data_IF_309154626771
#
_entry.id   IF_309154626771
#
_cell.length_a   1.000
_cell.length_b   1.000
_cell.length_c   1.000
_cell.angle_alpha   90.00
_cell.angle_beta   90.00
_cell.angle_gamma   90.00
#
_symmetry.space_group_name_H-M   'P 1'
#
loop_
_entity.id
_entity.type
_entity.pdbx_description
1 polymer ?
#
# COMPACT_ATOMS: atom_id res chain seq x y z
N UNK A 1 -4.76 7.02 18.34
CA UNK A 1 -3.62 7.05 17.50
C UNK A 1 -4.23 8.13 16.48
N UNK A 2 -3.73 9.13 16.45
CA UNK A 2 -4.46 10.06 14.72
C UNK A 2 -4.35 8.94 13.78
N UNK A 3 -5.16 8.99 12.56
CA UNK A 3 -5.28 7.89 11.58
C UNK A 3 -4.41 9.18 10.63
N UNK A 4 -3.36 8.41 9.79
CA UNK A 4 -2.55 8.86 8.85
C UNK A 4 -3.24 9.51 7.37
N UNK A 5 -3.67 10.25 7.09
CA UNK A 5 -4.64 10.61 5.83
C UNK A 5 -3.69 11.96 4.99
N UNK A 6 -2.19 11.66 5.14
CA UNK A 6 -1.47 12.45 3.87
C UNK A 6 -0.78 11.50 2.97
N UNK A 7 -1.57 12.06 1.98
CA UNK A 7 -1.33 11.27 0.73
C UNK A 7 0.03 11.26 0.38
N UNK A 8 0.21 12.27 0.50
CA UNK A 8 2.21 12.33 -0.06
C UNK A 8 3.15 11.06 0.73
N UNK A 9 2.91 11.35 2.10
CA UNK A 9 3.42 10.48 3.01
C UNK A 9 3.42 9.42 2.64
N UNK A 10 2.18 8.61 2.80
CA UNK A 10 1.53 7.10 2.18
C UNK A 10 2.18 6.88 0.98
N UNK A 11 2.12 7.77 -0.01
CA UNK A 11 2.74 7.46 -1.07
C UNK A 11 4.54 7.01 -1.47
N UNK A 12 4.84 8.33 -0.36
CA UNK A 12 6.50 7.49 -0.08
C UNK A 12 6.59 6.32 0.43
N UNK A 13 5.56 5.89 1.50
CA UNK A 13 6.49 4.61 1.96
C UNK A 13 5.25 3.37 1.17
N UNK A 14 4.72 3.71 0.46
CA UNK A 14 4.45 2.63 -0.32
C UNK A 14 5.20 2.74 -1.57
N UNK A 15 5.55 3.49 -2.02
CA UNK A 15 6.80 3.59 -3.18
C UNK A 15 8.06 2.59 -2.55
N UNK A 16 8.40 3.13 -1.66
CA UNK A 16 9.74 2.50 -0.51
C UNK A 16 9.30 0.75 -0.59
N UNK A 17 8.22 0.34 -0.20
CA UNK A 17 7.84 -0.83 0.03
C UNK A 17 7.63 -1.75 -2.00
N UNK A 18 7.25 -1.20 -2.66
CA UNK A 18 7.24 -1.27 -3.78
C UNK A 18 9.02 -1.95 -4.71
N UNK A 19 9.78 -0.67 -4.08
CA UNK A 19 10.91 -0.66 -4.31
C UNK A 19 11.70 -1.82 -3.48
N UNK A 20 11.41 -2.15 -2.27
CA UNK A 20 11.66 -3.06 -1.25
C UNK A 20 11.47 -4.17 -2.54
N UNK A 21 10.06 -4.84 -2.38
CA UNK A 21 9.81 -5.87 -2.74
C UNK A 21 10.34 -6.17 -4.38
N UNK A 22 10.32 -5.75 -4.94
CA UNK A 22 11.16 -5.26 -6.77
C UNK A 22 12.38 -5.92 -6.46
N UNK A 23 13.13 -5.51 -5.15
CA UNK A 23 14.67 -6.11 -4.79
C UNK A 23 14.43 -7.21 -4.01
N UNK A 24 13.79 -7.62 -3.93
CA UNK A 24 13.52 -8.99 -2.71
C UNK A 24 13.68 -10.20 -3.28
N UNK A 25 15.12 -10.71 -3.08
CA UNK A 25 15.72 -12.08 -3.41
C UNK A 25 15.08 -13.29 -3.27
N UNK A 26 14.17 -13.75 -2.55
CA UNK A 26 13.50 -15.06 -2.29
C UNK A 26 11.63 -14.67 -1.94
N UNK A 27 10.82 -15.67 -1.78
CA UNK A 27 9.49 -15.42 -1.96
C UNK A 27 9.38 -15.37 -0.11
N UNK A 28 10.24 -15.53 0.68
CA UNK A 28 10.28 -15.04 2.09
C UNK A 28 10.46 -13.73 2.69
N UNK A 29 11.57 -12.86 2.03
CA UNK A 29 11.82 -11.38 1.72
C UNK A 29 9.93 -10.66 1.31
N UNK A 30 9.47 -11.60 0.14
CA UNK A 30 8.47 -10.63 -0.50
C UNK A 30 7.11 -10.83 0.61
N UNK A 31 7.07 -11.97 0.98
CA UNK A 31 5.92 -12.53 1.75
C UNK A 31 5.91 -11.20 3.46
N UNK A 32 7.12 -11.10 3.66
CA UNK A 32 7.65 -10.15 4.65
C UNK A 32 7.24 -8.72 4.60
N UNK A 33 7.31 -8.64 3.31
CA UNK A 33 7.46 -6.97 2.61
C UNK A 33 5.68 -7.16 2.81
N UNK A 34 4.87 -7.99 1.99
CA UNK A 34 3.72 -7.69 1.92
C UNK A 34 2.67 -7.45 3.47
N UNK A 35 3.14 -8.38 3.98
CA UNK A 35 2.70 -8.68 5.73
C UNK A 35 3.26 -7.05 6.13
N UNK A 36 3.97 -6.33 6.11
CA UNK A 36 4.69 -5.16 6.39
C UNK A 36 3.57 -4.15 6.04
N UNK A 37 3.50 -3.78 4.71
CA UNK A 37 2.11 -3.38 3.76
C UNK A 37 1.07 -3.33 4.32
N UNK A 38 0.57 -4.81 4.60
CA UNK A 38 -0.54 -4.87 5.33
C UNK A 38 -0.96 -4.51 6.82
N UNK A 39 0.06 -4.44 7.56
CA UNK A 39 -0.09 -3.94 9.01
C UNK A 39 -0.13 -2.26 8.63
N UNK A 40 0.54 -1.96 7.93
CA UNK A 40 0.29 -0.37 7.73
C UNK A 40 -1.06 -0.18 7.51
N UNK A 41 -2.12 -0.80 6.77
CA UNK A 41 -3.12 -0.54 7.05
C UNK A 41 -3.91 0.04 8.88
N UNK A 42 -3.43 -0.99 9.43
CA UNK A 42 -4.01 -0.05 10.87
C UNK A 42 -3.84 1.27 11.08
N UNK A 43 -2.54 2.03 10.31
CA UNK A 43 -2.40 3.33 10.98
C UNK A 43 -3.41 4.07 9.86
N UNK A 44 -4.14 3.81 8.98
CA UNK A 44 -4.83 4.23 8.00
C UNK A 44 -6.26 5.06 7.92
N UNK A 45 -6.11 6.25 7.46
CA UNK A 45 -7.52 6.61 7.45
C UNK A 45 -8.10 5.91 6.80
N UNK A 46 -9.80 5.76 7.31
CA UNK A 46 -11.00 4.76 6.50
C UNK A 46 -11.01 5.40 5.19
N UNK A 47 -10.77 5.93 4.79
CA UNK A 47 -11.14 6.64 3.23
C UNK A 47 -10.44 6.51 2.61
N UNK A 48 -8.94 6.37 2.88
CA UNK A 48 -7.77 6.70 2.43
C UNK A 48 -7.45 4.47 2.08
N UNK A 49 -8.05 4.33 3.34
CA UNK A 49 -7.87 2.73 3.27
C UNK A 49 -8.91 1.90 2.15
N UNK A 50 -10.18 2.76 2.13
CA UNK A 50 -11.28 2.11 0.87
C UNK A 50 -10.84 2.59 0.09
N UNK A 51 -10.44 3.88 -0.50
CA UNK A 51 -9.68 4.14 -1.84
C UNK A 51 -8.38 2.98 -2.57
N UNK A 52 -8.09 2.85 -1.46
CA UNK A 52 -6.76 2.16 -2.07
C UNK A 52 -7.30 0.61 -2.01
N UNK A 53 -8.09 0.17 -1.47
CA UNK A 53 -8.84 -0.86 -1.65
C UNK A 53 -10.26 -1.28 -2.98
N UNK A 54 -10.41 0.04 -3.74
CA UNK A 54 -11.40 0.56 -4.68
C UNK A 54 -12.79 0.20 -3.99
N UNK A 55 -13.00 0.85 -2.76
CA UNK A 55 -13.63 0.78 -1.75
C UNK A 55 -14.54 -0.94 -1.45
N UNK A 56 -13.84 -1.79 -2.04
CA UNK A 56 -13.67 -3.14 -1.45
C UNK A 56 -13.23 -2.85 -0.05
N UNK A 57 -13.41 -5.05 0.42
CA UNK A 57 -12.88 -5.19 1.93
C UNK A 57 -11.61 -5.74 1.17
N UNK A 58 -11.26 -5.65 -0.03
CA UNK A 58 -10.19 -6.49 -0.76
C UNK A 58 -9.30 -5.62 -1.66
N UNK A 59 -8.05 -5.46 -1.61
CA UNK A 59 -7.18 -4.77 -2.24
C UNK A 59 -5.96 -4.75 -1.89
N UNK A 60 -5.17 -3.84 -2.09
CA UNK A 60 -3.35 -3.76 -1.77
C UNK A 60 -3.61 -4.41 -0.46
N UNK A 61 -4.67 -4.09 0.60
CA UNK A 61 -4.38 -4.57 1.82
C UNK A 61 -5.45 -5.95 2.22
N UNK A 62 -5.30 -6.52 1.47
CA UNK A 62 -5.95 -7.93 1.53
C UNK A 62 -4.86 -8.96 0.95
N UNK A 63 -5.00 -10.41 1.40
CA UNK A 63 -4.29 -11.04 0.35
C UNK A 63 -5.12 -11.11 -0.77
N UNK A 64 -4.26 -11.32 -2.16
CA UNK A 64 -4.45 -11.69 -3.57
C UNK A 64 -3.02 -10.85 -4.11
N UNK A 65 -3.16 -10.03 -5.22
CA UNK A 65 -2.26 -9.75 -6.33
C UNK A 65 -1.73 -8.66 -6.01
N UNK A 66 -0.60 -8.76 -5.39
CA UNK A 66 0.05 -7.90 -4.39
C UNK A 66 0.85 -6.55 -5.48
N UNK A 67 1.42 -7.27 -6.17
CA UNK A 67 2.40 -6.44 -7.15
C UNK A 67 1.09 -5.53 -7.78
N UNK A 68 0.20 -6.15 -8.25
CA UNK A 68 -1.43 -5.22 -9.23
C UNK A 68 -1.71 -3.96 -8.66
N UNK A 69 -2.00 -4.76 -7.59
CA UNK A 69 -2.68 -3.87 -6.35
C UNK A 69 -1.91 -2.84 -5.85
N UNK A 70 -0.67 -2.73 -5.49
CA UNK A 70 0.49 -1.88 -5.61
C UNK A 70 0.44 -0.34 -6.53
N UNK A 71 0.67 -1.27 -7.93
CA UNK A 71 0.87 -0.54 -8.69
C UNK A 71 -0.25 0.15 -9.18
N UNK A 72 -1.63 0.16 -8.52
CA UNK A 72 -2.83 0.71 -8.97
C UNK A 72 -2.93 2.13 -7.87
N UNK A 73 -2.63 1.33 -6.48
CA UNK A 73 -2.38 2.48 -5.23
C UNK A 73 -1.16 3.47 -5.00
N UNK A 74 -0.37 3.03 -5.94
CA UNK A 74 0.71 4.45 -6.36
C UNK A 74 0.01 5.19 -7.25
N UNK A 75 -0.78 4.54 -8.54
CA UNK A 75 -0.97 5.64 -9.26
C UNK A 75 -2.46 6.53 -8.77
N UNK A 76 -3.04 5.91 -7.63
CA UNK A 76 -4.29 7.15 -7.60
C UNK A 76 -3.87 7.76 -6.54
N UNK A 77 -2.95 7.26 -5.63
CA UNK A 77 -2.24 8.46 -5.10
C UNK A 77 -1.00 9.31 -5.86
N UNK A 78 -0.86 9.28 -6.95
CA UNK A 78 0.48 10.04 -7.68
C UNK A 78 -0.72 10.80 -8.37
N UNK A 79 -1.94 10.72 -9.07
CA UNK A 79 -2.83 11.56 -9.61
C UNK A 79 -3.26 12.49 -8.78
N UNK A 80 -3.10 12.60 -7.39
CA UNK A 80 -2.83 14.00 -6.80
C UNK A 80 -2.17 15.31 -7.00
N UNK A 81 -2.31 15.80 -8.11
CA UNK A 81 -1.40 16.96 -8.58
C UNK A 81 -1.94 18.12 -7.74
N UNK A 82 -0.76 18.74 -6.92
CA UNK A 82 -0.56 20.16 -6.42
C UNK A 82 -1.40 20.93 -6.89
#
# INVERSE_FOLDING_TARGET
>A
MMKMNNREEIYSYLKQYDREYSLAKNSEERDRIENNVRNFAEGLDDEIYLELNNNAASGLFAPGFFESDMDKSLRQLQNVKL
#
